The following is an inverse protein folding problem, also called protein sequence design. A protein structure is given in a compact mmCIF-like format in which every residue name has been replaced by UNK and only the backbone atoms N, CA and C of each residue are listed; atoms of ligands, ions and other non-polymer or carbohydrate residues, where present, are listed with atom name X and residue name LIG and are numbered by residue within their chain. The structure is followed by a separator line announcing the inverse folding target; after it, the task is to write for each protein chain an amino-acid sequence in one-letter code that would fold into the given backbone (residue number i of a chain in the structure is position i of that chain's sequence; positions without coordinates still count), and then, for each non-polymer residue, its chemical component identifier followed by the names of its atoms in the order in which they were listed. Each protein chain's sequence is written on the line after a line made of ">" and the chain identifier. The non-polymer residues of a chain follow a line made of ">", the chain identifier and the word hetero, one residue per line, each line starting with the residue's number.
data_IF_180693615412
#
_entry.id   IF_180693615412
#
_cell.length_a   1.000
_cell.length_b   1.000
_cell.length_c   1.000
_cell.angle_alpha   90.00
_cell.angle_beta   90.00
_cell.angle_gamma   90.00
#
_symmetry.space_group_name_H-M   'P 1'
#
loop_
_entity.id
_entity.type
_entity.pdbx_description
1 polymer ?
#
# COMPACT_ATOMS: atom_id res chain seq x y z
N UNK A 1 5.56 31.53 4.85
CA UNK A 1 5.92 30.49 4.68
C UNK A 1 7.32 30.70 4.08
N UNK A 2 7.79 29.66 4.81
CA UNK A 2 9.78 29.45 4.40
C UNK A 2 9.97 29.53 3.04
N UNK A 3 10.83 29.80 2.23
CA UNK A 3 11.01 29.90 0.80
C UNK A 3 11.33 28.49 0.35
N UNK A 4 11.09 27.84 -0.90
CA UNK A 4 11.17 26.74 -0.84
C UNK A 4 12.72 26.54 -1.13
N UNK A 5 13.43 25.24 -1.21
CA UNK A 5 14.91 25.85 -1.25
C UNK A 5 15.32 24.84 -2.24
N UNK A 6 15.76 25.45 -2.92
CA UNK A 6 16.42 25.18 -4.56
C UNK A 6 17.51 24.00 -4.17
N UNK A 7 16.98 22.73 -5.25
CA UNK A 7 17.38 21.51 -5.19
C UNK A 7 18.14 20.84 -6.50
N UNK A 8 19.56 21.11 -7.25
CA UNK A 8 19.98 20.39 -8.26
C UNK A 8 20.35 19.30 -7.78
N UNK A 9 21.02 18.90 -8.58
CA UNK A 9 21.84 17.16 -9.31
C UNK A 9 23.17 17.74 -10.04
N UNK A 10 24.02 17.58 -9.69
CA UNK A 10 25.69 17.39 -10.13
C UNK A 10 25.66 16.14 -10.72
N UNK A 11 26.70 15.54 -11.85
CA UNK A 11 27.76 14.47 -12.02
C UNK A 11 29.33 14.76 -11.24
N UNK A 12 29.21 15.94 -10.74
CA UNK A 12 31.04 16.52 -10.57
C UNK A 12 30.77 16.26 -8.67
N UNK A 13 31.73 15.73 -8.70
CA UNK A 13 32.14 16.30 -7.05
C UNK A 13 32.16 17.39 -6.66
N UNK A 14 31.86 17.37 -5.29
CA UNK A 14 31.34 18.85 -4.17
C UNK A 14 32.64 19.53 -4.60
N UNK A 15 32.86 21.00 -4.74
CA UNK A 15 33.66 21.77 -4.23
C UNK A 15 33.97 22.68 -2.98
N UNK A 16 35.09 23.34 -2.79
CA UNK A 16 35.01 24.02 -1.73
C UNK A 16 35.31 23.79 -0.33
N UNK A 17 34.27 23.60 0.81
CA UNK A 17 34.74 23.18 2.06
C UNK A 17 34.21 22.07 2.42
N UNK A 18 33.52 20.93 1.39
CA UNK A 18 32.57 19.94 1.38
C UNK A 18 34.20 18.60 0.93
N UNK A 19 33.75 17.44 1.79
CA UNK A 19 35.14 16.00 1.05
C UNK A 19 34.11 16.53 -0.17
N UNK A 20 35.22 15.47 -1.16
CA UNK A 20 35.41 15.60 -2.56
C UNK A 20 34.17 13.93 -2.17
N UNK A 21 33.89 12.98 -1.46
CA UNK A 21 32.77 11.58 -1.31
C UNK A 21 31.53 12.53 -1.22
N UNK A 22 31.23 13.91 -0.59
CA UNK A 22 29.96 14.04 -0.11
C UNK A 22 29.13 13.81 -0.89
N UNK A 23 27.60 13.46 -0.69
CA UNK A 23 27.07 13.05 -1.65
C UNK A 23 25.64 14.45 -1.81
N UNK A 24 25.72 15.36 -1.02
CA UNK A 24 25.07 16.45 -0.45
C UNK A 24 26.00 17.93 -0.12
N UNK A 25 26.07 18.89 -1.07
CA UNK A 25 26.70 19.85 -0.37
C UNK A 25 25.75 20.87 -0.51
N UNK A 26 25.90 22.44 0.09
CA UNK A 26 24.88 23.16 0.51
C UNK A 26 25.77 24.70 0.21
N UNK A 27 25.04 25.98 -0.52
CA UNK A 27 25.63 26.97 -0.53
C UNK A 27 24.42 27.93 -0.90
N UNK A 28 24.53 28.88 0.33
CA UNK A 28 23.59 30.26 0.14
C UNK A 28 22.35 29.00 0.64
N UNK A 29 21.36 29.56 -0.51
CA UNK A 29 19.93 29.12 -0.07
C UNK A 29 19.93 27.55 -1.25
N UNK A 30 20.53 26.97 -1.62
CA UNK A 30 20.80 26.05 -2.22
C UNK A 30 20.78 24.95 -2.21
N UNK A 31 20.87 23.28 -2.51
CA UNK A 31 21.21 22.40 -1.93
C UNK A 31 21.90 21.91 -3.49
N UNK A 32 22.94 21.06 -3.85
CA UNK A 32 22.86 20.14 -4.80
C UNK A 32 23.72 18.55 -4.52
N UNK A 33 22.92 17.89 -4.64
CA UNK A 33 23.23 16.22 -4.63
C UNK A 33 24.14 16.20 -5.85
N UNK A 34 25.32 15.15 -5.34
CA UNK A 34 26.52 14.92 -6.18
C UNK A 34 26.33 13.18 -6.72
N UNK A 35 25.44 13.00 -7.98
CA UNK A 35 25.66 11.64 -8.27
C UNK A 35 26.33 10.93 -8.78
N UNK A 36 26.81 9.81 -8.13
CA UNK A 36 28.28 9.49 -8.40
C UNK A 36 28.07 7.82 -8.51
N UNK A 37 28.39 7.01 -9.22
CA UNK A 37 28.55 5.46 -9.12
C UNK A 37 27.01 5.42 -9.70
N UNK A 38 26.57 3.91 -9.10
CA UNK A 38 24.92 3.19 -9.16
C UNK A 38 24.17 3.50 -8.41
N UNK A 39 24.64 4.37 -7.36
CA UNK A 39 23.62 4.35 -6.35
C UNK A 39 22.97 5.64 -6.10
N UNK A 40 22.28 6.03 -7.14
CA UNK A 40 21.90 7.37 -7.26
C UNK A 40 20.85 7.73 -6.93
N UNK A 41 19.40 6.78 -7.17
CA UNK A 41 18.12 6.51 -6.46
C UNK A 41 18.63 6.89 -5.10
N UNK A 42 19.03 5.93 -4.40
CA UNK A 42 19.27 5.68 -3.15
C UNK A 42 19.58 7.18 -2.71
N UNK A 43 21.26 7.60 -3.24
CA UNK A 43 21.55 9.34 -3.05
C UNK A 43 21.11 10.03 -2.97
N UNK A 44 19.91 10.25 -3.98
CA UNK A 44 18.50 11.29 -4.46
C UNK A 44 17.61 11.16 -2.68
N UNK A 45 17.31 10.06 -2.04
CA UNK A 45 16.49 9.71 -1.38
C UNK A 45 16.99 9.69 -0.11
N UNK A 46 18.49 9.45 0.20
CA UNK A 46 19.02 9.88 1.51
C UNK A 46 19.17 11.36 1.97
N UNK A 47 19.90 11.85 0.45
CA UNK A 47 19.88 13.31 0.38
C UNK A 47 18.04 14.31 0.60
N UNK A 48 17.25 14.02 0.42
CA UNK A 48 16.14 14.89 0.59
C UNK A 48 15.57 14.59 2.16
N UNK A 49 16.12 12.98 2.80
CA UNK A 49 15.79 12.72 3.56
C UNK A 49 16.46 13.62 5.27
N UNK A 50 17.75 13.85 5.01
CA UNK A 50 18.71 14.85 4.80
C UNK A 50 18.82 16.44 5.27
N UNK A 51 18.22 16.36 4.28
CA UNK A 51 17.44 18.24 4.05
C UNK A 51 16.57 18.12 4.90
N UNK A 52 15.11 17.22 5.12
CA UNK A 52 14.33 17.20 5.98
C UNK A 52 14.50 17.02 7.53
N UNK A 53 15.45 16.35 8.04
CA UNK A 53 16.28 16.22 9.06
C UNK A 53 17.13 18.15 9.20
N UNK A 54 17.46 18.57 8.67
CA UNK A 54 17.85 19.91 8.59
C UNK A 54 16.93 21.09 8.96
N UNK A 55 15.11 20.82 8.67
CA UNK A 55 14.51 21.32 8.73
C UNK A 55 13.18 21.71 7.58
N UNK A 56 13.98 21.18 6.55
CA UNK A 56 13.30 22.32 5.05
C UNK A 56 12.01 21.22 5.27
N UNK A 57 10.79 21.94 4.58
CA UNK A 57 10.06 21.61 4.34
C UNK A 57 9.17 21.81 3.07
N UNK A 58 9.68 22.64 2.14
CA UNK A 58 9.54 22.62 0.92
C UNK A 58 10.59 22.60 0.04
N UNK A 59 10.56 22.28 -1.17
CA UNK A 59 11.93 21.69 -2.09
C UNK A 59 11.27 22.22 -3.59
N UNK A 60 12.36 22.90 -4.27
CA UNK A 60 12.02 22.71 -5.61
C UNK A 60 13.50 22.22 -6.51
N UNK A 61 12.82 21.61 -7.56
CA UNK A 61 13.74 20.81 -8.15
C UNK A 61 13.71 22.08 -9.35
N UNK A 62 15.65 22.03 -9.70
CA UNK A 62 15.76 22.88 -10.96
C UNK A 62 17.26 22.27 -11.23
N UNK A 63 17.51 22.07 -12.64
CA UNK A 63 17.73 21.59 -13.52
C UNK A 63 17.54 20.38 -14.80
N UNK A 64 18.47 20.20 -15.64
CA UNK A 64 17.80 19.26 -16.61
C UNK A 64 18.71 17.79 -16.39
N UNK A 65 18.90 17.44 -15.22
CA UNK A 65 19.51 16.38 -15.06
C UNK A 65 18.59 15.78 -14.04
N UNK A 66 17.22 16.50 -13.98
CA UNK A 66 16.20 15.62 -13.05
C UNK A 66 15.44 14.72 -13.94
N UNK A 67 15.69 13.20 -14.65
CA UNK A 67 15.01 12.40 -14.97
C UNK A 67 13.33 12.15 -14.00
N UNK A 68 12.69 11.40 -14.91
CA UNK A 68 11.42 11.13 -14.22
C UNK A 68 11.42 10.16 -12.79
N UNK A 69 12.58 9.42 -13.13
CA UNK A 69 12.74 8.45 -11.61
C UNK A 69 13.36 9.13 -10.71
N UNK A 70 14.31 10.04 -10.82
CA UNK A 70 15.10 10.64 -10.03
C UNK A 70 13.96 11.94 -9.22
N UNK A 71 13.37 12.34 -9.75
CA UNK A 71 11.81 13.28 -8.90
C UNK A 71 11.11 12.36 -8.61
N UNK A 72 10.78 11.55 -9.04
CA UNK A 72 9.80 9.88 -8.07
C UNK A 72 10.44 9.90 -6.75
N UNK A 73 11.76 9.40 -7.26
CA UNK A 73 12.56 9.05 -5.71
C UNK A 73 12.77 9.86 -4.87
N UNK A 74 12.88 11.34 -5.45
CA UNK A 74 12.98 12.41 -4.54
C UNK A 74 11.80 12.74 -3.66
N UNK A 75 10.57 12.70 -4.27
CA UNK A 75 9.32 12.53 -3.93
C UNK A 75 8.66 11.44 -2.62
N UNK A 76 9.44 10.57 -2.78
CA UNK A 76 9.06 9.07 -1.65
C UNK A 76 9.83 9.19 -0.76
N UNK A 77 11.03 10.25 -1.03
CA UNK A 77 11.49 10.44 0.24
C UNK A 77 10.97 11.77 1.03
N UNK A 78 10.53 12.73 -0.02
CA UNK A 78 9.85 13.77 0.66
C UNK A 78 8.80 13.52 1.60
N UNK A 79 7.87 12.15 1.42
CA UNK A 79 6.44 11.83 2.59
C UNK A 79 6.90 11.52 3.39
N UNK A 80 6.52 12.35 4.57
CA UNK A 80 6.68 11.38 5.99
C UNK A 80 4.43 11.58 6.77
N UNK A 81 4.79 10.85 7.60
CA UNK A 81 3.46 10.56 8.47
C UNK A 81 3.41 11.77 8.96
N UNK A 82 3.98 12.34 9.74
CA UNK A 82 3.98 13.86 10.59
C UNK A 82 4.27 15.33 9.58
N UNK A 83 4.00 14.92 8.30
CA UNK A 83 3.87 15.91 7.23
C UNK A 83 4.65 15.69 6.07
N UNK A 84 4.37 15.65 5.32
CA UNK A 84 5.00 15.25 3.69
C UNK A 84 5.64 16.95 3.45
N UNK A 85 7.02 16.52 2.87
CA UNK A 85 7.31 18.15 2.48
C UNK A 85 6.88 18.30 0.98
N UNK A 86 6.82 19.55 0.64
CA UNK A 86 6.18 20.12 -1.04
C UNK A 86 7.38 20.28 -1.84
N UNK A 87 6.82 19.63 -2.95
CA UNK A 87 8.26 19.27 -3.59
C UNK A 87 7.53 19.98 -5.53
N UNK A 88 8.07 21.23 -5.63
CA UNK A 88 8.06 21.63 -6.82
C UNK A 88 9.23 20.69 -8.06
N UNK A 89 8.52 20.21 -9.16
CA UNK A 89 9.23 19.49 -9.80
C UNK A 89 9.87 20.15 -10.75
N UNK A 90 11.57 19.65 -11.34
CA UNK A 90 11.53 20.16 -12.52
C UNK A 90 10.60 20.26 -13.73
N UNK A 91 10.80 20.52 -14.76
CA UNK A 91 9.52 20.47 -16.24
C UNK A 91 10.51 18.83 -17.02
N UNK A 92 9.58 18.80 -17.03
CA UNK A 92 9.28 16.94 -18.06
C UNK A 92 8.39 17.65 -19.25
N UNK A 93 8.36 16.59 -20.19
CA UNK A 93 7.51 16.39 -20.87
C UNK A 93 5.64 16.74 -20.60
N UNK A 94 4.94 16.94 -20.89
CA UNK A 94 3.40 16.84 -20.25
C UNK A 94 3.05 15.89 -20.07
N UNK A 95 3.01 15.17 -20.83
CA UNK A 95 2.88 13.43 -20.41
C UNK A 95 3.74 12.51 -19.15
N UNK A 96 4.95 12.90 -19.33
CA UNK A 96 5.50 12.62 -18.03
C UNK A 96 4.93 13.54 -16.57
N UNK A 97 5.40 14.52 -16.81
CA UNK A 97 4.89 15.40 -15.68
C UNK A 97 3.38 15.05 -15.29
N UNK A 98 2.34 15.02 -15.85
CA UNK A 98 1.08 14.50 -15.62
C UNK A 98 1.47 12.87 -14.74
N UNK A 99 1.73 12.41 -15.32
CA UNK A 99 2.22 10.70 -14.58
C UNK A 99 2.94 10.56 -13.52
N UNK A 100 3.68 11.87 -13.42
CA UNK A 100 4.90 11.35 -12.46
C UNK A 100 4.37 12.24 -10.81
N UNK A 101 3.33 13.03 -11.01
CA UNK A 101 2.41 14.00 -10.36
C UNK A 101 1.62 12.83 -9.60
N UNK A 102 0.44 11.90 -10.35
CA UNK A 102 -0.17 11.34 -10.53
C UNK A 102 0.69 9.61 -9.36
N UNK A 103 1.29 9.01 -10.20
CA UNK A 103 2.34 8.29 -9.71
C UNK A 103 2.64 8.25 -7.90
N UNK A 104 3.11 9.93 -7.64
CA UNK A 104 3.31 10.50 -6.52
C UNK A 104 2.12 10.44 -5.31
N UNK A 105 0.73 10.90 -6.37
CA UNK A 105 -1.04 11.11 -5.58
C UNK A 105 -1.08 9.79 -4.60
N UNK A 106 -0.83 8.07 -6.05
CA UNK A 106 -0.98 7.11 -5.74
C UNK A 106 -0.33 6.62 -4.65
N UNK A 107 1.24 6.54 -4.43
CA UNK A 107 2.11 6.62 -3.51
C UNK A 107 1.96 7.04 -2.23
N UNK A 108 1.71 8.40 -2.25
CA UNK A 108 1.17 8.90 -1.31
C UNK A 108 -0.09 8.44 -0.63
N UNK A 109 -1.34 8.02 -1.33
CA UNK A 109 -2.27 7.66 -0.78
C UNK A 109 -2.29 6.37 -0.29
N UNK A 110 -1.51 5.75 -0.76
CA UNK A 110 -0.97 4.40 -0.42
C UNK A 110 -0.34 3.89 1.11
N UNK A 111 0.58 4.78 1.48
CA UNK A 111 1.54 5.30 2.64
C UNK A 111 0.43 5.82 3.39
N UNK A 112 -0.90 6.65 3.31
CA UNK A 112 -1.22 7.18 3.71
C UNK A 112 -2.42 6.01 4.29
N UNK A 113 -2.98 5.28 3.41
CA UNK A 113 -3.98 4.44 4.05
C UNK A 113 -3.32 3.65 5.48
N UNK A 114 -1.96 3.13 5.61
CA UNK A 114 -1.20 1.92 6.10
C UNK A 114 -0.73 2.91 6.95
N UNK A 115 -0.73 4.67 7.82
CA UNK A 115 -0.07 5.17 8.51
C UNK A 115 -1.67 5.84 9.68
N UNK A 116 -2.82 5.72 8.78
CA UNK A 116 -3.85 6.14 9.34
C UNK A 116 -3.78 5.19 11.20
N UNK A 117 -4.64 5.94 12.00
CA UNK A 117 -5.04 5.78 13.15
C UNK A 117 -5.58 4.20 13.20
N UNK A 118 -5.66 3.18 13.69
CA UNK A 118 -7.18 2.35 14.07
C UNK A 118 -8.18 2.80 13.98
N UNK A 119 -8.30 4.22 14.74
CA UNK A 119 -9.69 4.76 15.23
C UNK A 119 -10.39 5.04 13.43
N UNK A 120 -9.23 5.97 13.07
CA UNK A 120 -9.91 6.31 12.05
C UNK A 120 -9.74 5.42 10.79
N UNK A 121 -8.88 4.28 10.86
CA UNK A 121 -9.28 3.21 9.92
C UNK A 121 -10.07 1.61 10.59
N UNK A 122 -11.14 1.91 10.22
CA UNK A 122 -12.45 1.04 10.11
C UNK A 122 -12.08 0.05 8.81
N UNK A 123 -12.57 -1.13 9.10
CA UNK A 123 -12.59 -2.24 8.02
C UNK A 123 -13.63 -1.27 6.86
N UNK A 124 -14.79 -0.90 7.04
CA UNK A 124 -15.24 0.08 5.95
C UNK A 124 -15.03 1.01 5.35
N UNK A 125 -14.13 1.81 6.71
CA UNK A 125 -13.55 2.96 5.82
C UNK A 125 -11.92 2.65 4.69
N UNK A 126 -10.99 1.36 5.04
CA UNK A 126 -10.22 1.42 4.16
C UNK A 126 -10.83 0.55 2.82
N UNK A 127 -12.37 -0.32 2.84
CA UNK A 127 -12.96 -0.82 1.87
C UNK A 127 -13.68 1.03 0.81
N UNK A 128 -14.42 1.65 1.45
CA UNK A 128 -14.73 2.74 0.60
C UNK A 128 -13.57 3.51 0.13
N UNK A 129 -12.42 3.58 1.11
CA UNK A 129 -11.32 4.55 0.95
C UNK A 129 -10.66 3.98 -0.48
N UNK A 130 -10.42 2.51 -0.37
CA UNK A 130 -10.01 1.79 -1.81
C UNK A 130 -11.02 2.08 -3.22
N UNK A 131 -11.87 1.59 -2.99
CA UNK A 131 -13.28 1.92 -4.00
C UNK A 131 -13.16 3.61 -4.69
N UNK A 132 -13.44 4.64 -3.78
CA UNK A 132 -13.10 5.69 -4.36
C UNK A 132 -12.28 6.59 -4.84
N UNK A 133 -11.52 6.05 -4.16
CA UNK A 133 -9.58 6.80 -4.90
C UNK A 133 -9.58 6.10 -6.11
N UNK A 134 -10.06 4.56 -6.36
CA UNK A 134 -9.76 4.06 -8.09
C UNK A 134 -11.08 4.23 -8.47
N UNK A 135 -11.79 4.75 -8.19
CA UNK A 135 -13.26 4.83 -8.95
C UNK A 135 -12.71 6.18 -9.44
N UNK A 136 -12.66 7.56 -8.78
CA UNK A 136 -11.94 8.53 -9.50
C UNK A 136 -10.85 8.93 -10.30
N UNK A 137 -9.73 7.75 -10.14
CA UNK A 137 -9.12 7.74 -11.53
C UNK A 137 -9.79 7.20 -12.86
N UNK A 138 -11.06 6.54 -13.06
CA UNK A 138 -11.47 6.17 -13.82
C UNK A 138 -12.89 5.48 -13.71
N UNK A 139 -13.91 6.60 -13.63
CA UNK A 139 -15.33 6.45 -13.11
C UNK A 139 -16.37 5.92 -14.04
N UNK A 140 -16.45 5.90 -14.96
CA UNK A 140 -16.57 4.92 -16.49
C UNK A 140 -16.54 3.18 -16.53
N UNK A 141 -15.36 3.22 -15.84
CA UNK A 141 -14.59 1.46 -16.31
C UNK A 141 -14.12 1.12 -14.62
N UNK A 142 -14.61 1.76 -13.57
CA UNK A 142 -14.73 0.93 -12.12
C UNK A 142 -15.92 0.63 -11.95
N UNK A 143 -16.02 -0.61 -11.38
CA UNK A 143 -17.15 -0.93 -10.67
C UNK A 143 -17.35 -1.33 -9.59
N UNK A 144 -18.20 -1.72 -8.35
CA UNK A 144 -17.33 -2.31 -6.79
C UNK A 144 -18.71 -2.64 -5.94
N UNK A 145 -18.78 -3.68 -5.02
CA UNK A 145 -19.75 -3.60 -4.38
C UNK A 145 -19.03 -4.29 -2.95
N UNK A 146 -19.46 -3.54 -1.81
CA UNK A 146 -18.90 -3.61 -0.53
C UNK A 146 -19.66 -4.54 0.76
N UNK A 147 -19.18 -5.90 0.31
CA UNK A 147 -20.62 -7.16 1.54
C UNK A 147 -19.99 -7.04 2.76
N UNK A 148 -20.77 -6.80 4.08
CA UNK A 148 -20.34 -6.31 5.03
C UNK A 148 -21.35 -7.25 5.92
N UNK A 149 -20.58 -7.48 7.18
CA UNK A 149 -21.15 -8.19 8.72
C UNK A 149 -22.21 -9.15 7.99
N UNK A 150 -23.36 -9.98 7.58
CA UNK A 150 -24.14 -10.99 7.51
C UNK A 150 -24.37 -10.86 6.09
N UNK A 151 -24.18 -10.23 5.41
CA UNK A 151 -24.22 -10.48 4.03
C UNK A 151 -22.69 -11.18 3.25
N UNK A 152 -21.44 -11.27 4.31
CA UNK A 152 -20.77 -11.83 4.33
C UNK A 152 -21.35 -13.77 4.52
N UNK A 153 -21.53 -13.77 5.29
CA UNK A 153 -22.63 -15.08 6.04
C UNK A 153 -23.11 -15.78 5.01
N UNK A 154 -23.85 -15.11 4.05
CA UNK A 154 -25.59 -15.28 3.08
C UNK A 154 -24.23 -15.78 1.83
N UNK A 155 -23.07 -15.04 1.50
CA UNK A 155 -21.99 -15.30 0.33
C UNK A 155 -21.18 -16.20 0.97
N UNK A 156 -21.46 -17.03 2.34
CA UNK A 156 -20.46 -18.31 2.93
C UNK A 156 -19.06 -18.07 2.67
N UNK A 157 -18.69 -16.23 3.42
CA UNK A 157 -17.41 -15.63 3.33
C UNK A 157 -17.39 -15.73 4.45
N UNK A 158 -16.92 -17.39 5.14
CA UNK A 158 -16.99 -17.81 6.50
C UNK A 158 -15.74 -17.10 7.34
N UNK A 159 -14.24 -16.88 6.75
CA UNK A 159 -12.86 -16.35 6.95
C UNK A 159 -13.14 -15.15 7.49
N UNK A 160 -13.67 -14.23 6.82
CA UNK A 160 -13.92 -12.49 6.88
C UNK A 160 -14.70 -12.29 8.16
N UNK A 161 -15.80 -12.86 7.77
CA UNK A 161 -16.92 -12.99 9.14
C UNK A 161 -16.18 -13.48 10.17
N UNK A 162 -15.95 -14.99 10.20
CA UNK A 162 -14.94 -15.34 11.63
C UNK A 162 -14.36 -14.59 12.49
N UNK A 163 -13.32 -14.04 11.46
CA UNK A 163 -12.18 -13.05 12.38
C UNK A 163 -13.24 -11.92 12.28
N UNK A 164 -13.77 -11.22 12.09
CA UNK A 164 -14.29 -9.77 12.45
C UNK A 164 -15.51 -10.08 13.16
N UNK A 165 -15.99 -10.79 13.36
CA UNK A 165 -17.34 -10.39 14.11
C UNK A 165 -17.31 -10.49 15.60
N UNK A 166 -15.45 -10.17 16.05
CA UNK A 166 -15.13 -10.07 17.41
C UNK A 166 -15.20 -8.50 17.64
N UNK A 167 -15.50 -7.75 16.86
CA UNK A 167 -15.05 -6.14 16.46
C UNK A 167 -16.87 -5.98 16.45
N UNK A 168 -17.02 -4.52 17.42
CA UNK A 168 -18.39 -3.33 16.85
C UNK A 168 -18.06 -3.09 15.54
N UNK A 169 -16.97 -2.60 14.70
CA UNK A 169 -17.13 -2.42 13.66
C UNK A 169 -16.64 -3.55 12.50
N UNK A 170 -18.16 -3.93 11.39
CA UNK A 170 -18.05 -4.80 11.05
C UNK A 170 -17.06 -5.34 10.05
N UNK A 171 -16.35 -6.81 9.88
CA UNK A 171 -16.04 -7.21 8.79
C UNK A 171 -16.97 -6.69 7.38
N UNK A 172 -15.91 -6.30 6.31
CA UNK A 172 -16.64 -6.57 5.10
C UNK A 172 -15.29 -6.94 3.94
N UNK A 173 -15.80 -7.41 2.34
CA UNK A 173 -15.13 -7.41 1.59
C UNK A 173 -15.40 -6.43 0.74
N UNK A 174 -14.49 -5.37 -0.13
CA UNK A 174 -14.28 -4.82 -1.38
C UNK A 174 -14.36 -6.26 -2.54
N UNK A 175 -15.31 -5.97 -3.21
CA UNK A 175 -14.91 -6.58 -4.81
C UNK A 175 -14.83 -5.38 -5.84
N UNK A 176 -14.01 -5.04 -6.14
CA UNK A 176 -14.18 -3.93 -7.54
C UNK A 176 -13.44 -4.49 -8.86
N UNK A 177 -13.78 -4.16 -9.53
CA UNK A 177 -13.73 -4.68 -10.95
C UNK A 177 -13.26 -3.36 -11.82
N UNK A 178 -12.05 -3.31 -12.61
CA UNK A 178 -12.14 -2.31 -13.69
C UNK A 178 -11.96 -3.43 -15.10
N UNK A 179 -12.66 -2.68 -15.61
CA UNK A 179 -13.08 -3.11 -16.34
C UNK A 179 -12.96 -2.17 -18.00
N UNK A 180 -11.71 -2.02 -18.64
CA UNK A 180 -11.49 -1.16 -19.65
C UNK A 180 -12.20 -1.80 -21.11
N UNK A 181 -12.49 -0.78 -21.97
CA UNK A 181 -12.94 -0.29 -23.32
C UNK A 181 -12.77 -1.77 -24.15
N UNK A 182 -13.98 -2.37 -24.50
CA UNK A 182 -13.60 -3.96 -25.24
C UNK A 182 -13.83 -5.08 -24.20
N UNK A 183 -13.49 -5.00 -23.24
CA UNK A 183 -13.77 -6.15 -22.40
C UNK A 183 -14.65 -7.06 -22.28
N UNK A 184 -15.80 -6.13 -22.06
CA UNK A 184 -17.15 -6.92 -21.71
C UNK A 184 -17.52 -7.61 -20.47
N UNK A 185 -17.57 -8.61 -20.32
CA UNK A 185 -17.78 -9.59 -19.85
C UNK A 185 -17.06 -10.69 -19.94
N UNK A 186 -15.61 -10.77 -21.35
CA UNK A 186 -14.89 -11.37 -20.64
C UNK A 186 -14.09 -11.27 -19.10
N UNK A 187 -13.56 -12.94 -18.79
CA UNK A 187 -12.93 -13.04 -17.46
C UNK A 187 -11.51 -11.93 -17.21
N UNK A 188 -11.31 -11.45 -16.42
CA UNK A 188 -10.41 -10.69 -16.29
C UNK A 188 -8.79 -11.41 -16.22
N UNK A 189 -8.03 -10.59 -16.62
CA UNK A 189 -6.47 -10.92 -16.83
C UNK A 189 -5.66 -11.01 -15.32
N UNK A 190 -6.37 -10.48 -14.16
CA UNK A 190 -5.54 -10.41 -13.09
C UNK A 190 -6.94 -10.20 -12.43
N UNK A 191 -6.42 -11.32 -10.91
CA UNK A 191 -7.51 -10.88 -9.88
C UNK A 191 -6.06 -10.44 -8.68
N UNK A 192 -6.26 -9.19 -8.00
CA UNK A 192 -5.68 -8.99 -6.46
C UNK A 192 -6.26 -9.04 -5.67
N UNK A 193 -5.78 -9.50 -4.36
CA UNK A 193 -6.00 -10.08 -3.36
C UNK A 193 -5.36 -9.54 -2.10
N UNK A 194 -5.97 -8.83 -1.06
CA UNK A 194 -5.75 -8.01 -0.26
C UNK A 194 -5.89 -8.64 1.68
N UNK A 195 -4.84 -8.46 1.95
CA UNK A 195 -4.69 -8.54 3.66
C UNK A 195 -5.46 -7.48 4.31
N UNK A 196 -6.87 -7.26 4.62
CA UNK A 196 -7.06 -5.79 5.36
C UNK A 196 -7.35 -5.82 6.78
N UNK A 197 -6.45 -6.48 7.18
CA UNK A 197 -6.94 -6.41 8.94
C UNK A 197 -6.06 -5.30 9.51
N UNK A 198 -7.26 -4.15 9.99
CA UNK A 198 -7.26 -2.50 10.39
C UNK A 198 -6.69 -2.47 11.59
N UNK A 199 -6.90 -3.46 12.28
CA UNK A 199 -6.10 -3.43 13.47
C UNK A 199 -6.15 -5.28 14.10
N UNK A 200 -4.84 -5.55 14.46
CA UNK A 200 -5.25 -6.61 14.91
C UNK A 200 -4.33 -6.96 16.21
N UNK A 201 -4.90 -7.39 17.41
CA UNK A 201 -4.91 -7.69 18.54
C UNK A 201 -3.70 -9.23 18.80
N UNK A 202 -4.23 -9.75 17.85
CA UNK A 202 -4.56 -11.54 17.45
C UNK A 202 -5.49 -12.23 18.34
N UNK A 203 -6.33 -11.37 18.40
CA UNK A 203 -7.59 -12.37 19.02
C UNK A 203 -7.28 -12.78 20.43
N UNK A 204 -8.03 -14.26 21.05
CA UNK A 204 -7.73 -14.77 21.79
C UNK A 204 -6.21 -15.12 22.19
N UNK A 205 -5.43 -14.92 21.03
CA UNK A 205 -4.39 -15.67 21.03
C UNK A 205 -3.21 -13.95 21.18
N UNK A 206 -3.38 -13.08 22.35
CA UNK A 206 -3.46 -11.78 22.36
C UNK A 206 -1.64 -11.77 22.48
N UNK A 207 -1.30 -10.79 21.11
CA UNK A 207 0.03 -9.65 21.48
C UNK A 207 0.68 -9.34 22.57
N UNK A 208 1.72 -9.38 22.98
CA UNK A 208 2.05 -8.60 23.68
C UNK A 208 1.98 -6.94 23.18
N UNK A 209 2.01 -5.96 24.12
CA UNK A 209 2.07 -4.49 23.96
C UNK A 209 3.05 -4.06 22.56
N UNK A 210 4.26 -4.44 22.85
CA UNK A 210 5.22 -4.27 22.37
C UNK A 210 4.62 -4.84 20.73
N UNK A 211 4.88 -6.18 20.54
CA UNK A 211 4.65 -6.66 19.22
C UNK A 211 2.83 -6.29 18.72
N UNK A 212 2.28 -5.72 19.71
CA UNK A 212 0.73 -5.30 18.66
C UNK A 212 1.01 -4.05 18.27
N UNK A 213 1.72 -2.69 18.86
CA UNK A 213 2.05 -1.27 18.88
C UNK A 213 2.12 -0.85 17.00
N UNK A 214 2.84 -1.67 16.56
CA UNK A 214 2.62 -1.14 14.79
C UNK A 214 1.50 -2.24 14.44
N UNK A 215 0.44 -3.08 14.80
CA UNK A 215 -0.64 -3.74 14.55
C UNK A 215 -1.82 -2.68 13.65
N UNK A 216 -1.79 -1.64 13.48
CA UNK A 216 -2.66 -0.65 12.99
C UNK A 216 -1.82 -0.98 11.23
N UNK A 217 -0.75 -1.64 10.79
CA UNK A 217 0.12 -2.01 9.53
C UNK A 217 -0.57 -2.93 8.74
N UNK A 218 -1.41 -3.91 9.73
CA UNK A 218 -2.05 -5.04 9.39
C UNK A 218 -2.50 -5.28 8.12
N UNK A 219 -3.41 -4.13 7.43
CA UNK A 219 -3.74 -4.02 6.40
C UNK A 219 -2.62 -3.39 5.17
N UNK A 220 -1.33 -3.45 5.39
CA UNK A 220 -0.64 -3.30 4.66
C UNK A 220 -0.76 -3.75 3.33
N UNK A 221 -1.28 -5.04 3.08
CA UNK A 221 -1.04 -5.99 1.93
C UNK A 221 -2.46 -5.44 1.50
N UNK A 222 -3.46 -4.95 1.70
CA UNK A 222 -4.60 -4.17 0.63
C UNK A 222 -4.61 -3.31 0.23
N UNK A 223 -3.56 -2.22 1.01
CA UNK A 223 -3.11 -0.73 0.07
C UNK A 223 -2.64 -1.17 -0.64
N UNK A 224 -1.44 -2.15 -0.77
CA UNK A 224 -0.19 -2.36 -1.61
C UNK A 224 -1.03 -2.62 -2.96
N UNK A 225 -1.95 -3.75 -2.53
CA UNK A 225 -2.65 -4.07 -4.03
C UNK A 225 -3.75 -2.93 -4.50
N UNK A 226 -4.70 -2.21 -3.82
CA UNK A 226 -4.91 -1.03 -4.57
C UNK A 226 -3.98 -0.34 -4.98
N UNK A 227 -2.92 0.29 -4.36
CA UNK A 227 -1.80 1.04 -5.07
C UNK A 227 -1.77 0.57 -5.98
N UNK A 228 -1.73 -0.88 -6.55
CA UNK A 228 -0.83 -1.17 -7.64
C UNK A 228 -1.58 -0.95 -8.66
N UNK A 229 -3.20 -1.37 -8.59
CA UNK A 229 -4.33 -1.14 -9.29
C UNK A 229 -4.10 0.43 -9.57
N UNK A 230 -4.18 1.16 -8.66
CA UNK A 230 -4.36 2.61 -9.25
C UNK A 230 -3.44 3.00 -10.13
N UNK A 231 -1.92 2.54 -9.61
CA UNK A 231 -0.35 2.75 -10.53
C UNK A 231 -0.88 2.23 -11.59
N UNK A 232 -1.01 1.13 -11.97
CA UNK A 232 -1.50 0.15 -13.15
C UNK A 232 -2.37 1.33 -13.96
N UNK A 233 -3.63 1.66 -12.95
CA UNK A 233 -4.60 2.91 -14.11
C UNK A 233 -3.94 3.95 -14.53
N UNK A 234 -3.12 4.83 -14.07
CA UNK A 234 -2.34 5.94 -13.95
C UNK A 234 -1.79 5.60 -15.22
N UNK A 235 -1.27 4.61 -15.51
CA UNK A 235 -0.28 3.98 -16.35
C UNK A 235 -0.38 3.59 -17.89
N UNK A 236 -1.86 3.80 -17.72
CA UNK A 236 -2.58 3.32 -19.17
C UNK A 236 -3.10 1.73 -19.19
N UNK A 237 -3.35 0.86 -18.16
CA UNK A 237 -3.75 0.04 -17.60
C UNK A 237 -5.18 -0.27 -18.37
N UNK A 238 -5.26 -1.49 -19.56
CA UNK A 238 -5.57 -1.30 -20.89
C UNK A 238 -6.71 -2.89 -20.68
N UNK A 239 -6.05 -3.52 -19.43
CA UNK A 239 -6.76 -5.03 -19.31
C UNK A 239 -7.76 -4.93 -18.12
N UNK A 240 -8.58 -6.23 -18.41
CA UNK A 240 -9.64 -6.03 -16.89
C UNK A 240 -8.62 -6.53 -16.02
N UNK A 241 -9.19 -6.12 -14.50
CA UNK A 241 -8.41 -6.30 -13.29
C UNK A 241 -9.39 -6.33 -12.19
N UNK A 242 -9.79 -7.51 -11.36
CA UNK A 242 -10.74 -7.52 -10.16
C UNK A 242 -9.72 -7.47 -8.97
N UNK A 243 -10.06 -6.70 -7.96
CA UNK A 243 -9.37 -6.31 -6.87
C UNK A 243 -10.57 -6.86 -5.52
N UNK A 244 -9.77 -7.80 -4.49
CA UNK A 244 -10.44 -8.17 -3.29
C UNK A 244 -9.76 -7.64 -2.05
N UNK A 245 -10.64 -6.66 -1.26
CA UNK A 245 -10.15 -6.39 -0.01
C UNK A 245 -10.66 -7.19 1.07
N UNK A 246 -10.16 -7.88 1.66
CA UNK A 246 -10.38 -8.97 3.28
C UNK A 246 -10.38 -8.08 4.48
N UNK A 247 -11.48 -7.06 4.37
CA UNK A 247 -11.14 -6.38 5.41
C UNK A 247 -11.63 -6.72 6.78
N UNK A 248 -11.15 -6.62 8.09
CA UNK A 248 -11.50 -7.06 9.45
C UNK A 248 -10.66 -6.46 10.52
N UNK A 249 -10.83 -6.55 11.76
CA UNK A 249 -10.34 -6.15 13.07
C UNK A 249 -10.60 -7.86 13.67
N UNK A 250 -9.52 -8.05 14.37
CA UNK A 250 -8.92 -9.31 14.76
C UNK A 250 -8.76 -8.52 16.26
N UNK A 251 -10.33 -8.82 17.05
CA UNK A 251 -10.43 -8.05 18.60
C UNK A 251 -11.29 -9.32 19.39
N UNK A 252 -10.76 -8.99 20.88
CA UNK A 252 -11.04 -9.72 21.84
C UNK A 252 -12.72 -9.48 21.98
N UNK A 253 -13.41 -10.05 22.23
CA UNK A 253 -14.63 -9.88 22.74
C UNK A 253 -15.40 -11.22 23.30
N UNK A 254 -16.92 -10.88 23.65
CA UNK A 254 -17.90 -12.49 24.08
C UNK A 254 -17.90 -13.04 22.64
N UNK A 255 -18.28 -12.19 21.73
CA UNK A 255 -18.52 -12.59 20.29
C UNK A 255 -17.31 -13.25 19.51
N UNK A 256 -15.78 -12.68 19.63
CA UNK A 256 -15.18 -13.48 19.24
C UNK A 256 -14.99 -15.06 18.77
N UNK A 257 -14.33 -15.23 17.66
CA UNK A 257 -13.88 -16.58 17.41
C UNK A 257 -12.94 -17.32 18.39
N UNK A 258 -12.87 -18.65 18.55
CA UNK A 258 -11.87 -19.15 19.35
C UNK A 258 -11.50 -20.35 18.69
N UNK A 259 -9.90 -20.25 20.29
CA UNK A 259 -9.25 -21.74 19.60
C UNK A 259 -10.00 -23.17 19.50
N UNK A 260 -9.87 -24.10 18.61
CA UNK A 260 -10.86 -25.12 18.32
C UNK A 260 -11.92 -24.73 17.49
N UNK A 261 -12.26 -23.39 17.14
CA UNK A 261 -13.27 -23.74 16.15
C UNK A 261 -12.94 -24.33 14.53
N UNK A 262 -13.95 -24.53 13.71
CA UNK A 262 -13.65 -25.25 12.87
C UNK A 262 -14.13 -24.46 11.43
N UNK A 263 -13.69 -23.68 10.42
CA UNK A 263 -14.06 -22.94 9.57
C UNK A 263 -14.02 -24.40 8.58
N UNK A 264 -15.34 -23.91 7.97
CA UNK A 264 -15.56 -24.66 6.57
C UNK A 264 -15.83 -23.99 5.48
N UNK A 265 -15.06 -23.43 4.70
CA UNK A 265 -14.50 -22.83 3.10
C UNK A 265 -15.71 -23.16 2.45
N UNK A 266 -16.60 -22.55 1.36
CA UNK A 266 -17.26 -22.59 0.35
C UNK A 266 -16.76 -23.67 -0.93
N UNK A 267 -15.54 -23.60 -1.13
CA UNK A 267 -14.36 -25.01 -1.73
C UNK A 267 -14.36 -26.27 -1.13
N UNK A 268 -15.13 -26.20 0.23
CA UNK A 268 -15.41 -27.72 0.90
C UNK A 268 -13.82 -27.96 1.72
N UNK A 269 -13.26 -26.61 1.83
CA UNK A 269 -11.87 -27.12 2.74
C UNK A 269 -12.26 -26.55 4.30
N UNK A 270 -11.94 -27.44 5.51
CA UNK A 270 -12.02 -27.68 6.58
C UNK A 270 -10.83 -26.69 7.44
N UNK A 271 -10.96 -25.85 8.21
CA UNK A 271 -9.54 -25.55 9.06
C UNK A 271 -10.37 -25.18 10.74
N UNK A 272 -9.32 -25.86 11.54
CA UNK A 272 -9.39 -25.56 12.52
C UNK A 272 -8.37 -24.57 12.93
N UNK A 273 -9.23 -23.43 13.83
CA UNK A 273 -8.27 -22.65 14.43
C UNK A 273 -7.57 -22.74 15.86
N UNK A 274 -6.17 -23.29 15.23
CA UNK A 274 -5.58 -23.58 16.57
C UNK A 274 -4.57 -22.11 17.04
N UNK A 275 -4.81 -20.77 16.08
CA UNK A 275 -4.06 -20.11 16.87
C UNK A 275 -4.79 -18.16 15.66
N UNK A 276 -5.38 -17.97 16.90
CA UNK A 276 -6.19 -16.62 16.25
C UNK A 276 -5.82 -15.32 15.97
N UNK A 277 -3.94 -15.46 16.03
CA UNK A 277 -2.91 -14.91 15.49
C UNK A 277 -2.71 -14.71 14.10
N UNK A 278 -3.38 -15.88 13.30
CA UNK A 278 -3.03 -16.80 12.24
C UNK A 278 -3.83 -16.17 11.42
N UNK A 279 -4.47 -15.27 11.78
CA UNK A 279 -6.07 -14.58 11.11
C UNK A 279 -5.77 -14.55 9.45
N UNK A 280 -5.16 -13.68 9.05
CA UNK A 280 -4.81 -13.03 7.89
C UNK A 280 -5.13 -14.23 6.98
N UNK A 281 -4.34 -15.06 6.68
CA UNK A 281 -4.99 -16.65 5.84
C UNK A 281 -5.80 -16.79 6.37
N UNK A 282 -6.74 -16.81 7.07
CA UNK A 282 -8.55 -17.03 6.98
C UNK A 282 -9.01 -16.48 5.96
N UNK A 283 -9.04 -14.93 6.67
CA UNK A 283 -9.68 -13.62 5.55
C UNK A 283 -9.12 -13.90 3.99
N UNK A 284 -7.93 -14.18 3.64
CA UNK A 284 -7.26 -14.37 2.18
C UNK A 284 -8.17 -15.75 1.47
N UNK A 285 -8.50 -16.79 2.32
CA UNK A 285 -8.39 -17.66 1.67
C UNK A 285 -9.98 -17.52 1.28
N UNK A 286 -11.01 -16.69 1.85
CA UNK A 286 -12.22 -16.30 1.31
C UNK A 286 -11.86 -15.83 -0.37
N UNK A 287 -11.11 -14.42 -0.04
CA UNK A 287 -10.76 -13.73 -1.45
C UNK A 287 -9.99 -14.36 -2.26
N UNK A 288 -9.04 -15.13 -2.22
CA UNK A 288 -8.49 -16.22 -2.79
C UNK A 288 -9.33 -16.94 -3.29
N UNK A 289 -10.20 -17.42 -2.92
CA UNK A 289 -11.86 -18.58 -3.45
C UNK A 289 -12.46 -17.54 -4.80
N UNK A 290 -12.97 -16.24 -4.20
CA UNK A 290 -13.70 -15.68 -4.87
C UNK A 290 -12.23 -15.15 -6.46
N UNK A 291 -11.69 -15.10 -6.33
CA UNK A 291 -10.17 -14.93 -7.26
C UNK A 291 -10.20 -15.70 -8.11
N UNK A 292 -10.47 -17.40 -7.46
CA UNK A 292 -10.30 -18.07 -8.56
C UNK A 292 -11.42 -18.18 -8.95
N UNK A 293 -12.61 -18.13 -8.42
CA UNK A 293 -13.67 -18.11 -9.02
C UNK A 293 -14.06 -17.56 -10.17
N UNK A 294 -13.45 -16.32 -9.65
CA UNK A 294 -13.36 -15.12 -11.38
C UNK A 294 -12.88 -15.89 -12.62
N UNK A 295 -12.37 -16.87 -12.36
CA UNK A 295 -11.45 -17.24 -14.11
C UNK A 295 -10.46 -16.44 -14.54
N UNK A 296 -10.16 -16.00 -12.96
CA UNK A 296 -8.72 -14.75 -13.95
C UNK A 296 -7.18 -15.91 -13.99
N UNK A 297 -6.71 -15.18 -15.11
CA UNK A 297 -5.41 -15.91 -15.62
C UNK A 297 -4.55 -15.57 -14.61
N UNK A 298 -4.23 -14.94 -13.66
CA UNK A 298 -3.12 -14.56 -13.20
C UNK A 298 -3.82 -14.24 -11.34
N UNK A 299 -3.30 -14.63 -10.35
CA UNK A 299 -3.69 -14.28 -9.08
C UNK A 299 -2.37 -13.72 -8.50
N UNK A 300 -2.89 -12.91 -7.70
CA UNK A 300 -1.75 -11.74 -6.60
C UNK A 300 -2.15 -11.50 -5.93
N UNK A 301 -2.00 -12.04 -4.70
CA UNK A 301 -2.22 -11.77 -2.89
C UNK A 301 -1.33 -11.05 -2.33
N UNK A 302 -1.24 -10.12 -1.34
CA UNK A 302 -0.51 -9.81 -0.85
C UNK A 302 -0.92 -9.34 0.26
N UNK A 303 -0.15 -9.51 1.34
CA UNK A 303 -0.18 -9.37 2.99
C UNK A 303 1.28 -9.17 3.82
N UNK A 304 0.87 -8.86 4.97
CA UNK A 304 1.63 -8.41 6.07
C UNK A 304 1.73 -9.64 6.95
N UNK A 305 1.64 -10.73 6.76
CA UNK A 305 1.35 -12.23 6.72
C UNK A 305 2.12 -12.57 7.96
N UNK A 306 3.31 -12.53 7.68
CA UNK A 306 4.26 -13.34 9.33
C UNK A 306 5.26 -12.66 9.28
N UNK A 307 6.21 -12.68 10.50
CA UNK A 307 7.19 -12.49 11.16
C UNK A 307 7.99 -12.86 10.56
N UNK A 308 8.06 -14.37 9.95
CA UNK A 308 8.98 -15.44 9.61
C UNK A 308 9.55 -14.52 8.13
N UNK A 309 8.48 -14.14 7.50
CA UNK A 309 9.09 -13.19 5.98
C UNK A 309 10.62 -12.39 6.24
N UNK A 310 9.93 -11.46 7.60
CA UNK A 310 10.77 -10.43 7.95
C UNK A 310 12.03 -10.78 8.71
N UNK A 311 12.32 -12.05 9.39
CA UNK A 311 13.10 -12.44 9.45
C UNK A 311 14.35 -13.25 8.33
N UNK A 312 13.15 -14.08 7.48
CA UNK A 312 14.24 -14.67 6.36
C UNK A 312 14.62 -13.26 5.33
N UNK A 313 14.00 -12.33 5.12
CA UNK A 313 14.56 -11.46 3.98
C UNK A 313 14.71 -9.71 4.86
N UNK A 314 14.40 -9.73 5.83
CA UNK A 314 14.63 -8.49 6.46
C UNK A 314 13.75 -7.05 5.95
N UNK A 315 14.10 -6.10 6.27
CA UNK A 315 13.17 -4.69 5.60
C UNK A 315 13.67 -4.29 4.42
N UNK A 316 14.01 -4.81 3.37
CA UNK A 316 14.80 -3.86 2.51
C UNK A 316 13.64 -4.81 1.32
N UNK A 317 13.56 -6.22 1.46
CA UNK A 317 12.79 -6.91 -0.11
C UNK A 317 11.18 -7.67 0.92
N UNK A 318 10.69 -7.55 -0.12
CA UNK A 318 9.26 -8.40 0.00
C UNK A 318 9.51 -9.89 -0.67
N UNK A 319 9.09 -10.65 0.39
CA UNK A 319 9.14 -12.29 0.19
C UNK A 319 8.09 -12.65 -1.04
N UNK A 320 8.55 -13.63 -1.77
CA UNK A 320 7.40 -13.92 -3.16
C UNK A 320 7.62 -15.13 -2.83
N UNK A 321 6.27 -15.73 -3.11
CA UNK A 321 5.36 -17.07 -3.07
C UNK A 321 5.24 -17.64 -4.50
N UNK A 322 5.29 -18.91 -4.76
CA UNK A 322 4.92 -18.93 -6.74
C UNK A 322 4.53 -20.36 -6.51
N UNK A 323 3.43 -20.88 -7.04
CA UNK A 323 3.00 -22.18 -7.10
C UNK A 323 2.90 -22.58 -8.80
#
# INVERSE_FOLDING_TARGET
>A
MSEALVVNLSKSAPQGVWSAKAPLSMQQDAATIHLSGIMQIETIQSACRHLQALGFKSFRLVGTDWEFDYQYAFAQAAYSAKGSAAVEFAALDDKQDAKLEQLVKVSYWTRMLVNQTPEEQSPMALAQQAADFIADLAPDNVHFRILSGEALVDEGLVGIHGVGRGSEREPCLLELDFIPDGWGDAAPLVALVGKGITFDSGGYSLKASESMLHMKCDMGGAATVAGALAAAIVSGLDKRVKLYLCCAENLVSGHAYKLGDILTYRNGVTVEVVNTDAEGRLVLADGLILASESGAELIIDAATLTGAAVTAVGEHYNAIFSF
#
